data_IF_652732924384
#
_entry.id   IF_652732924384
#
_cell.length_a   1.000
_cell.length_b   1.000
_cell.length_c   1.000
_cell.angle_alpha   90.00
_cell.angle_beta   90.00
_cell.angle_gamma   90.00
#
_symmetry.space_group_name_H-M   'P 1'
#
loop_
_entity.id
_entity.type
_entity.pdbx_description
1 polymer ?
#
# COMPACT_ATOMS: atom_id res chain seq x y z
N UNK A 1 -83.65 40.17 -29.93
CA UNK A 1 -82.75 41.97 -30.02
C UNK A 1 -81.65 41.72 -29.67
N UNK A 2 -80.99 42.56 -30.89
CA UNK A 2 -79.64 43.12 -30.87
C UNK A 2 -78.12 42.26 -30.29
N UNK A 3 -77.05 42.71 -31.56
CA UNK A 3 -76.21 42.13 -31.65
C UNK A 3 -74.88 42.80 -30.51
N UNK A 4 -73.73 42.18 -30.24
CA UNK A 4 -72.50 43.03 -30.54
C UNK A 4 -71.54 42.26 -29.82
N UNK A 5 -70.31 41.97 -29.57
CA UNK A 5 -68.98 42.13 -30.73
C UNK A 5 -68.08 41.08 -29.88
N UNK A 6 -67.42 41.12 -31.04
CA UNK A 6 -65.94 40.62 -31.18
C UNK A 6 -64.86 41.55 -30.60
N UNK A 7 -64.46 41.32 -30.27
CA UNK A 7 -62.19 41.42 -30.08
C UNK A 7 -61.41 40.59 -29.17
N UNK A 8 -60.43 40.16 -30.27
CA UNK A 8 -59.45 39.32 -29.77
C UNK A 8 -58.53 39.99 -28.74
N UNK A 9 -58.03 39.16 -28.00
CA UNK A 9 -56.78 40.17 -26.84
C UNK A 9 -56.13 38.22 -26.87
N UNK A 10 -54.72 38.76 -27.66
CA UNK A 10 -53.87 37.25 -27.91
C UNK A 10 -53.00 37.28 -26.14
N UNK A 11 -52.95 35.93 -26.01
CA UNK A 11 -51.93 35.42 -24.52
C UNK A 11 -50.73 34.71 -25.59
N UNK A 12 -49.42 35.75 -25.16
CA UNK A 12 -48.62 34.43 -25.34
C UNK A 12 -48.35 34.30 -24.42
N UNK A 13 -48.69 32.62 -24.28
CA UNK A 13 -47.75 31.65 -23.50
C UNK A 13 -46.57 31.35 -23.34
N UNK A 14 -45.96 32.02 -22.69
CA UNK A 14 -44.15 31.91 -22.32
C UNK A 14 -44.00 30.75 -21.73
N UNK A 15 -43.50 29.22 -22.68
CA UNK A 15 -43.37 28.37 -22.02
C UNK A 15 -41.99 28.23 -21.60
N UNK A 16 -41.94 28.73 -20.05
CA UNK A 16 -41.11 28.45 -18.98
C UNK A 16 -40.72 26.96 -18.96
N UNK A 17 -39.61 26.67 -19.75
CA UNK A 17 -38.71 25.58 -19.48
C UNK A 17 -38.34 25.33 -18.28
N UNK A 18 -38.74 24.57 -17.18
CA UNK A 18 -38.05 24.24 -15.85
C UNK A 18 -36.86 23.33 -16.36
N UNK A 19 -35.78 24.27 -17.14
CA UNK A 19 -34.54 23.04 -16.76
C UNK A 19 -34.25 23.19 -15.39
N UNK A 20 -34.97 22.17 -14.63
CA UNK A 20 -34.01 22.01 -12.87
C UNK A 20 -32.87 20.99 -13.22
N UNK A 21 -32.24 21.90 -12.60
CA UNK A 21 -30.74 21.98 -12.45
C UNK A 21 -30.56 20.23 -12.04
N UNK A 22 -30.05 19.70 -12.37
CA UNK A 22 -29.64 18.11 -11.25
C UNK A 22 -28.07 18.48 -11.25
N UNK A 23 -27.67 19.12 -10.71
CA UNK A 23 -26.18 19.52 -10.16
C UNK A 23 -26.14 18.76 -8.59
N UNK A 24 -25.88 17.52 -9.33
CA UNK A 24 -25.91 16.59 -8.11
C UNK A 24 -25.05 15.32 -8.51
N UNK A 25 -24.22 15.92 -8.93
CA UNK A 25 -22.83 14.55 -9.83
C UNK A 25 -22.84 13.67 -8.82
N UNK A 26 -22.92 12.13 -9.16
CA UNK A 26 -22.87 10.88 -8.63
C UNK A 26 -21.11 10.91 -8.68
N UNK A 27 -20.67 11.06 -7.40
CA UNK A 27 -19.09 11.13 -7.44
C UNK A 27 -18.95 9.44 -7.73
N UNK A 28 -17.51 9.56 -9.15
CA UNK A 28 -17.21 7.94 -9.74
C UNK A 28 -16.80 7.08 -8.90
N UNK A 29 -17.31 6.01 -8.83
CA UNK A 29 -16.93 4.95 -8.36
C UNK A 29 -15.23 4.90 -7.50
N UNK A 30 -14.37 5.50 -8.34
CA UNK A 30 -13.35 6.16 -8.08
C UNK A 30 -12.86 7.09 -6.46
N UNK A 31 -13.98 7.80 -6.62
CA UNK A 31 -14.16 8.94 -6.03
C UNK A 31 -14.60 8.51 -4.34
N UNK A 32 -15.83 7.69 -4.41
CA UNK A 32 -16.27 6.46 -3.12
C UNK A 32 -15.46 5.94 -2.93
N UNK A 33 -14.54 5.09 -3.92
CA UNK A 33 -13.67 4.24 -3.13
C UNK A 33 -12.65 4.90 -2.63
N UNK A 34 -12.09 6.30 -2.83
CA UNK A 34 -11.09 7.01 -2.37
C UNK A 34 -11.30 7.42 -1.18
N UNK A 35 -12.54 7.93 -0.84
CA UNK A 35 -13.13 8.53 -0.06
C UNK A 35 -13.78 7.46 1.47
N UNK A 36 -13.67 6.58 1.11
CA UNK A 36 -13.97 5.25 1.61
C UNK A 36 -12.41 5.06 2.83
N UNK A 37 -11.09 4.64 1.43
CA UNK A 37 -9.96 4.24 2.33
C UNK A 37 -9.33 5.15 3.27
N UNK A 38 -9.59 6.92 2.35
CA UNK A 38 -9.37 7.96 2.80
C UNK A 38 -9.21 8.20 4.66
N UNK A 39 -11.07 7.61 4.94
CA UNK A 39 -11.74 7.78 6.24
C UNK A 39 -11.08 6.57 6.77
N UNK A 40 -10.88 5.61 6.81
CA UNK A 40 -10.48 4.54 7.47
C UNK A 40 -9.04 4.38 7.27
N UNK A 41 -8.21 5.45 6.80
CA UNK A 41 -6.60 5.11 7.14
C UNK A 41 -6.25 6.38 7.16
N UNK A 42 -6.41 7.73 6.25
CA UNK A 42 -5.99 8.33 6.46
C UNK A 42 -6.44 9.96 7.81
N UNK A 43 -7.47 9.79 7.89
CA UNK A 43 -8.58 10.70 8.31
C UNK A 43 -7.73 11.25 9.60
N UNK A 44 -7.65 10.13 10.86
CA UNK A 44 -6.90 10.40 11.89
C UNK A 44 -5.95 10.94 11.85
N UNK A 45 -5.37 11.26 11.16
CA UNK A 45 -4.19 12.42 10.84
C UNK A 45 -4.43 13.82 10.15
N UNK A 46 -4.88 13.60 8.96
CA UNK A 46 -5.22 14.40 8.15
C UNK A 46 -6.71 15.42 8.53
N UNK A 47 -7.21 14.63 9.30
CA UNK A 47 -8.56 15.24 9.37
C UNK A 47 -9.65 14.73 8.01
N UNK A 48 -10.76 14.89 8.35
CA UNK A 48 -12.14 14.68 7.40
C UNK A 48 -11.82 15.63 5.83
N UNK A 49 -11.59 17.13 6.24
CA UNK A 49 -11.37 17.49 5.16
C UNK A 49 -10.37 18.15 4.82
N UNK A 50 -9.41 17.86 5.58
CA UNK A 50 -7.42 17.53 5.24
C UNK A 50 -7.43 18.65 5.81
N UNK A 51 -7.29 19.47 6.72
CA UNK A 51 -7.04 20.36 7.43
C UNK A 51 -6.29 20.18 8.26
N UNK A 52 -5.23 20.60 8.58
CA UNK A 52 -4.06 21.20 9.42
C UNK A 52 -5.77 21.18 11.25
N UNK A 53 -4.77 20.06 12.32
CA UNK A 53 -5.63 20.29 13.32
C UNK A 53 -7.08 19.74 13.32
N UNK A 54 -7.48 19.50 11.96
CA UNK A 54 -8.46 18.02 12.38
C UNK A 54 -8.70 16.68 12.53
N UNK A 55 -7.47 16.53 12.17
CA UNK A 55 -6.83 14.60 12.69
C UNK A 55 -7.29 14.65 14.22
N UNK A 56 -7.51 13.53 14.81
CA UNK A 56 -7.67 13.10 16.14
C UNK A 56 -6.54 12.75 16.59
N UNK A 57 -4.97 12.49 15.85
CA UNK A 57 -4.00 12.20 16.43
C UNK A 57 -3.32 13.65 16.18
N UNK A 58 -3.82 14.77 15.79
CA UNK A 58 -3.38 15.79 15.18
C UNK A 58 -2.24 16.65 16.71
N UNK A 59 -3.14 16.48 17.73
CA UNK A 59 -2.16 17.56 18.95
C UNK A 59 -1.33 16.09 19.60
N UNK A 60 -1.48 14.91 19.29
CA UNK A 60 -0.66 13.87 19.98
C UNK A 60 1.25 12.99 18.92
N UNK A 61 0.84 14.22 17.45
CA UNK A 61 2.05 13.42 16.56
C UNK A 61 2.80 14.75 16.87
N UNK A 62 4.58 14.25 17.01
CA UNK A 62 5.68 15.30 16.67
C UNK A 62 5.85 15.95 15.69
N UNK A 63 6.83 16.92 15.66
CA UNK A 63 6.97 17.65 14.50
C UNK A 63 7.89 17.10 13.32
N UNK A 64 7.56 16.50 12.15
CA UNK A 64 6.86 17.27 11.22
C UNK A 64 5.17 17.23 11.78
N UNK A 65 4.96 17.76 11.89
CA UNK A 65 3.14 17.36 11.56
C UNK A 65 2.57 17.15 10.58
N UNK A 66 1.73 16.23 9.86
CA UNK A 66 1.15 15.89 8.82
C UNK A 66 0.90 17.07 7.59
N UNK A 67 1.02 17.10 6.55
CA UNK A 67 0.83 18.41 5.20
C UNK A 67 -1.39 18.70 5.56
N UNK A 68 -0.90 19.70 5.06
CA UNK A 68 -2.88 20.65 5.16
C UNK A 68 -3.06 19.83 3.28
N UNK A 69 -3.18 19.04 3.27
CA UNK A 69 -4.37 18.57 2.24
C UNK A 69 -5.06 19.55 1.70
N UNK A 70 -5.73 20.48 1.82
CA UNK A 70 -6.56 21.10 1.56
C UNK A 70 -6.29 22.26 1.29
N UNK A 71 -5.14 22.92 1.37
CA UNK A 71 -4.16 23.98 0.86
C UNK A 71 -3.64 23.91 -0.55
N UNK A 72 -4.75 24.25 -1.41
CA UNK A 72 -4.56 24.89 -2.91
C UNK A 72 -3.53 25.09 -3.05
N UNK A 73 -2.97 26.14 -2.63
CA UNK A 73 -1.62 27.09 -3.16
C UNK A 73 -0.16 25.65 -3.12
N UNK A 74 -0.11 25.00 -2.27
CA UNK A 74 1.08 24.22 -1.96
C UNK A 74 0.59 22.55 -2.57
N UNK A 75 -1.05 22.30 -2.06
CA UNK A 75 -0.99 20.98 -3.05
C UNK A 75 -1.20 20.81 -4.76
N UNK A 76 -1.61 21.93 -5.17
CA UNK A 76 -1.26 21.85 -6.42
C UNK A 76 -0.15 21.97 -7.35
N UNK A 77 1.13 22.49 -6.25
CA UNK A 77 2.22 22.04 -6.52
C UNK A 77 3.10 20.84 -6.94
N UNK A 78 2.49 19.72 -6.41
CA UNK A 78 2.67 18.22 -6.12
C UNK A 78 1.89 17.58 -7.76
N UNK A 79 2.28 16.97 -8.22
CA UNK A 79 1.94 15.82 -9.17
C UNK A 79 1.03 14.15 -9.23
N UNK A 80 0.08 13.79 -9.36
CA UNK A 80 -0.63 13.03 -8.95
C UNK A 80 0.42 11.80 -8.68
N UNK A 81 1.63 11.33 -9.39
CA UNK A 81 2.67 10.13 -9.03
C UNK A 81 3.39 10.79 -7.63
N UNK A 82 3.75 12.50 -7.34
CA UNK A 82 4.77 12.14 -6.16
C UNK A 82 3.38 11.93 -5.23
N UNK A 83 2.05 12.55 -5.05
CA UNK A 83 1.53 12.06 -3.84
C UNK A 83 1.17 10.58 -4.13
N UNK A 84 1.04 9.52 -4.63
CA UNK A 84 1.27 8.80 -4.78
C UNK A 84 2.49 7.79 -4.26
N UNK A 85 3.71 8.21 -5.26
CA UNK A 85 4.66 7.35 -4.63
C UNK A 85 5.13 8.19 -2.80
N UNK A 86 4.38 8.97 -2.55
CA UNK A 86 4.46 9.52 -0.90
C UNK A 86 3.21 8.44 -0.26
N UNK A 87 2.09 7.83 -0.85
CA UNK A 87 1.45 6.98 -0.19
C UNK A 87 2.41 5.56 -0.36
N UNK A 88 3.16 5.18 -1.14
CA UNK A 88 3.20 3.76 -1.59
C UNK A 88 4.95 3.66 -1.64
N UNK A 89 5.63 4.82 -0.99
CA UNK A 89 7.02 4.43 -0.25
C UNK A 89 7.52 3.36 0.73
N UNK A 90 8.45 3.14 0.70
CA UNK A 90 8.79 2.12 1.84
C UNK A 90 9.15 3.39 3.17
N UNK A 91 9.19 2.97 4.22
CA UNK A 91 9.52 3.22 5.52
C UNK A 91 11.09 3.83 5.83
N UNK A 92 10.88 4.97 6.03
CA UNK A 92 12.18 5.64 6.07
C UNK A 92 12.72 5.50 7.33
N UNK A 93 14.13 4.91 7.66
CA UNK A 93 14.82 5.09 9.09
C UNK A 93 15.45 6.19 9.19
N UNK A 94 15.03 6.93 10.22
CA UNK A 94 15.13 8.37 10.34
C UNK A 94 16.56 8.11 11.40
N UNK A 95 16.89 7.04 11.96
CA UNK A 95 18.11 6.88 12.78
C UNK A 95 19.36 7.47 12.57
N UNK A 96 20.62 7.82 13.28
CA UNK A 96 21.88 8.75 12.69
C UNK A 96 22.86 7.86 11.43
N UNK A 97 22.43 8.62 10.73
CA UNK A 97 23.12 7.94 9.46
C UNK A 97 22.25 6.67 8.15
N UNK A 98 21.08 7.15 8.74
CA UNK A 98 19.84 6.76 7.86
C UNK A 98 19.52 7.67 6.97
N UNK A 99 17.77 7.25 6.47
CA UNK A 99 17.39 8.10 5.48
C UNK A 99 17.12 9.31 5.86
N UNK A 100 17.75 10.54 5.02
CA UNK A 100 17.71 12.60 4.86
C UNK A 100 16.43 12.67 4.62
N UNK A 101 15.78 13.27 5.10
CA UNK A 101 14.32 13.79 4.55
C UNK A 101 14.61 15.15 4.56
N UNK A 102 14.04 15.52 3.19
CA UNK A 102 14.43 16.94 2.75
C UNK A 102 13.09 17.76 3.26
N UNK A 103 12.99 19.01 3.73
CA UNK A 103 12.11 20.09 4.19
C UNK A 103 10.94 20.19 2.72
N UNK A 104 11.50 19.60 1.64
CA UNK A 104 10.39 19.60 0.78
C UNK A 104 9.48 18.10 0.72
N UNK A 105 10.10 17.05 1.45
CA UNK A 105 9.00 16.03 1.24
C UNK A 105 7.86 16.18 2.07
N UNK A 106 7.04 15.76 0.68
CA UNK A 106 5.46 15.79 1.01
C UNK A 106 4.95 14.77 2.59
N UNK A 107 5.57 13.84 2.63
CA UNK A 107 5.38 13.48 4.02
C UNK A 107 6.43 13.11 5.02
N UNK A 108 5.76 13.43 5.82
CA UNK A 108 6.35 13.06 7.18
C UNK A 108 7.10 12.06 7.69
N UNK A 109 8.17 11.64 8.38
CA UNK A 109 8.50 10.31 8.78
C UNK A 109 8.14 9.43 9.13
N UNK A 110 7.00 10.21 10.10
CA UNK A 110 5.74 9.26 10.99
C UNK A 110 4.55 8.04 9.67
N UNK A 111 4.12 9.29 8.78
CA UNK A 111 3.51 8.99 7.79
C UNK A 111 3.87 6.92 7.41
N UNK A 112 2.40 6.14 7.84
CA UNK A 112 2.84 5.18 7.58
C UNK A 112 3.04 5.02 6.17
N UNK A 113 3.92 3.72 5.05
CA UNK A 113 3.49 3.01 4.06
C UNK A 113 2.23 2.49 4.20
N UNK A 114 1.70 2.41 2.71
CA UNK A 114 0.71 1.84 2.28
C UNK A 114 0.39 1.15 1.26
N UNK A 115 1.97 0.70 0.72
CA UNK A 115 2.86 0.19 -0.28
C UNK A 115 1.89 -1.47 -0.29
N UNK A 116 2.24 -1.84 1.00
CA UNK A 116 1.90 -3.65 1.43
C UNK A 116 0.42 -3.80 1.61
N UNK A 117 -0.32 -2.61 1.91
CA UNK A 117 -1.52 -2.62 2.65
C UNK A 117 -2.66 -2.50 1.38
N UNK A 118 -2.41 -1.79 0.34
CA UNK A 118 -3.37 -1.45 -0.50
C UNK A 118 -2.73 -1.65 -2.01
N UNK A 119 -3.86 -2.06 -2.86
CA UNK A 119 -3.73 -2.36 -4.28
C UNK A 119 -3.09 -0.59 -5.06
N UNK A 120 -2.20 -0.76 -6.09
CA UNK A 120 -2.21 0.65 -7.12
C UNK A 120 -3.46 1.47 -6.97
N UNK A 121 -4.72 0.51 -7.70
CA UNK A 121 -5.71 1.11 -7.96
C UNK A 121 -6.42 1.74 -6.55
N UNK A 122 -6.15 1.41 -5.99
CA UNK A 122 -6.80 1.79 -4.31
C UNK A 122 -6.17 2.96 -3.87
N UNK A 123 -4.12 3.36 -4.22
CA UNK A 123 -3.92 4.27 -3.81
C UNK A 123 -4.07 4.89 -4.83
N UNK A 124 -4.46 5.21 -6.03
CA UNK A 124 -4.72 5.91 -6.83
C UNK A 124 -6.35 6.68 -6.63
N UNK A 125 -7.11 6.00 -5.96
CA UNK A 125 -8.19 6.33 -5.60
C UNK A 125 -8.21 7.32 -4.40
N UNK A 126 -7.34 7.34 -3.46
CA UNK A 126 -6.95 8.01 -2.50
C UNK A 126 -5.96 9.56 -2.97
N UNK A 127 -5.67 9.35 -3.99
CA UNK A 127 -4.78 10.35 -4.48
C UNK A 127 -6.12 11.11 -5.52
N UNK A 128 -6.94 10.71 -5.79
CA UNK A 128 -8.16 11.36 -6.65
C UNK A 128 -9.05 11.72 -5.96
N UNK A 129 -9.19 11.19 -4.57
CA UNK A 129 -10.00 12.23 -3.30
C UNK A 129 -9.26 12.77 -2.82
N UNK A 130 -7.95 12.77 -2.68
CA UNK A 130 -7.22 13.82 -1.82
C UNK A 130 -7.11 14.87 -3.01
N UNK A 131 -7.28 14.88 -4.35
CA UNK A 131 -7.24 16.33 -5.27
C UNK A 131 -8.34 16.73 -4.76
N UNK A 132 -9.87 16.06 -4.21
CA UNK A 132 -11.17 16.77 -4.44
C UNK A 132 -11.31 17.56 -2.76
N UNK A 133 -9.98 17.59 -1.77
CA UNK A 133 -9.82 18.27 -0.91
C UNK A 133 -9.05 19.85 -1.11
N UNK A 134 -8.34 19.61 -2.23
CA UNK A 134 -7.94 20.96 -2.53
C UNK A 134 -8.59 21.35 -3.86
N UNK A 135 -9.87 21.24 -4.28
CA UNK A 135 -10.30 21.56 -5.54
C UNK A 135 -9.76 21.02 -6.58
N UNK A 136 -8.87 20.24 -7.00
CA UNK A 136 -8.02 19.56 -7.94
C UNK A 136 -9.40 18.67 -8.61
N UNK A 137 -9.02 17.96 -9.49
CA UNK A 137 -9.16 16.60 -9.82
C UNK A 137 -8.16 15.51 -10.76
N UNK A 138 -8.11 14.19 -9.99
CA UNK A 138 -7.28 13.30 -10.64
C UNK A 138 -7.07 13.55 -12.12
N UNK A 139 -5.80 13.68 -12.90
CA UNK A 139 -5.08 13.68 -14.22
C UNK A 139 -4.28 12.53 -14.84
N UNK A 140 -4.08 11.74 -13.76
CA UNK A 140 -3.70 10.16 -13.82
C UNK A 140 -4.75 9.36 -14.14
N UNK A 141 -4.31 9.19 -15.22
CA UNK A 141 -5.18 7.73 -16.40
C UNK A 141 -5.38 6.25 -15.46
N UNK A 142 -5.94 6.09 -14.83
CA UNK A 142 -5.81 5.17 -13.72
C UNK A 142 -6.25 3.64 -15.21
N UNK A 143 -7.18 3.95 -15.73
CA UNK A 143 -7.95 2.49 -16.67
C UNK A 143 -6.46 2.70 -18.28
N UNK A 144 -5.27 3.69 -18.61
CA UNK A 144 -4.43 3.65 -19.54
C UNK A 144 -3.23 2.81 -18.73
N UNK A 145 -3.06 2.75 -17.20
CA UNK A 145 -1.77 2.24 -16.67
C UNK A 145 -2.20 0.68 -16.44
N UNK A 146 -4.16 0.47 -16.28
CA UNK A 146 -4.25 -1.32 -16.16
C UNK A 146 -3.96 -1.72 -17.71
N UNK A 147 -4.79 -1.01 -18.80
CA UNK A 147 -4.25 -1.20 -20.32
C UNK A 147 -2.68 -1.52 -20.42
N UNK A 148 -2.13 -0.50 -19.95
CA UNK A 148 -0.49 -0.76 -20.36
C UNK A 148 -0.03 -2.35 -19.37
N UNK A 149 -0.38 -2.30 -18.59
CA UNK A 149 0.13 -3.69 -17.25
C UNK A 149 -0.69 -4.86 -18.58
N UNK A 150 -2.00 -5.04 -18.61
CA UNK A 150 -2.20 -5.86 -19.14
C UNK A 150 -1.58 -6.48 -20.61
N UNK A 151 -1.56 -5.53 -21.57
CA UNK A 151 -0.38 -5.56 -22.83
C UNK A 151 1.19 -6.15 -22.50
N UNK A 152 1.65 -5.22 -21.40
CA UNK A 152 2.84 -5.79 -21.07
C UNK A 152 2.85 -7.15 -20.88
N UNK A 153 1.64 -7.46 -20.06
CA UNK A 153 1.96 -9.35 -19.82
C UNK A 153 1.82 -10.02 -20.59
N UNK A 154 1.06 -9.54 -21.39
CA UNK A 154 1.03 -10.67 -22.97
C UNK A 154 2.37 -10.50 -23.67
N UNK A 155 2.72 -9.08 -23.85
CA UNK A 155 4.15 -9.21 -24.54
C UNK A 155 5.04 -10.13 -23.72
N UNK A 156 5.22 -9.90 -22.65
CA UNK A 156 5.95 -10.80 -21.66
C UNK A 156 5.68 -12.23 -21.66
N UNK A 157 4.74 -12.31 -21.80
CA UNK A 157 4.21 -14.13 -22.34
C UNK A 157 4.52 -14.35 -23.26
N UNK A 158 4.57 -13.74 -24.21
CA UNK A 158 4.87 -13.99 -26.06
C UNK A 158 6.39 -14.38 -26.43
N UNK A 159 7.10 -13.17 -25.42
CA UNK A 159 8.68 -13.24 -25.51
C UNK A 159 8.95 -14.43 -24.39
N UNK A 160 8.05 -15.34 -23.43
CA UNK A 160 8.39 -16.49 -22.57
C UNK A 160 8.21 -17.31 -23.69
N UNK A 161 7.20 -17.85 -24.51
CA UNK A 161 6.61 -18.39 -25.24
C UNK A 161 7.30 -18.78 -26.13
N UNK A 162 7.80 -17.55 -26.94
CA UNK A 162 9.50 -17.78 -27.89
C UNK A 162 10.52 -17.75 -27.57
N UNK A 163 10.85 -17.95 -26.14
CA UNK A 163 12.32 -18.18 -25.83
C UNK A 163 12.32 -19.65 -25.36
N UNK A 164 11.26 -19.96 -24.94
CA UNK A 164 10.87 -21.74 -24.35
C UNK A 164 11.14 -22.45 -25.35
N UNK A 165 10.27 -22.15 -26.81
CA UNK A 165 10.27 -23.03 -27.92
C UNK A 165 11.92 -22.71 -28.77
N UNK A 166 12.47 -21.85 -28.45
CA UNK A 166 13.99 -22.00 -28.94
C UNK A 166 15.05 -22.60 -27.54
N UNK A 167 14.34 -22.58 -26.96
CA UNK A 167 15.14 -23.64 -25.71
C UNK A 167 14.71 -25.54 -25.87
N UNK A 168 13.67 -25.81 -26.41
CA UNK A 168 13.39 -26.74 -26.59
C UNK A 168 13.88 -27.30 -28.00
N UNK A 169 13.59 -26.45 -28.74
CA UNK A 169 14.28 -27.09 -29.83
C UNK A 169 15.96 -27.08 -29.64
N UNK A 170 16.83 -26.26 -29.15
CA UNK A 170 18.01 -26.29 -29.22
C UNK A 170 18.55 -27.52 -28.61
N UNK A 171 17.76 -27.90 -27.50
CA UNK A 171 17.72 -29.29 -26.33
C UNK A 171 17.26 -30.14 -27.14
N UNK A 172 16.51 -30.29 -28.46
CA UNK A 172 16.04 -31.19 -29.09
C UNK A 172 16.84 -31.81 -29.74
N UNK A 173 17.75 -30.85 -30.67
CA UNK A 173 18.73 -31.08 -31.52
C UNK A 173 20.08 -31.35 -30.69
N UNK A 174 20.30 -30.51 -29.34
CA UNK A 174 21.66 -31.36 -28.68
C UNK A 174 21.56 -33.23 -28.63
N UNK A 175 20.18 -33.06 -28.44
CA UNK A 175 19.65 -34.65 -27.94
C UNK A 175 20.13 -35.86 -28.90
N UNK A 176 19.37 -35.46 -30.21
CA UNK A 176 19.32 -35.92 -31.67
C UNK A 176 20.87 -35.51 -32.03
N UNK A 177 21.87 -34.93 -31.64
CA UNK A 177 23.04 -35.04 -32.36
C UNK A 177 23.96 -35.81 -31.47
N UNK A 178 23.72 -36.21 -29.88
CA UNK A 178 24.35 -37.26 -28.95
C UNK A 178 24.13 -38.57 -29.14
N UNK A 179 22.31 -38.97 -29.80
CA UNK A 179 21.91 -40.24 -30.40
C UNK A 179 22.64 -40.50 -31.20
N UNK A 180 23.09 -39.91 -32.48
CA UNK A 180 23.60 -39.88 -33.64
C UNK A 180 24.81 -40.46 -32.85
N UNK A 181 26.02 -39.26 -32.50
CA UNK A 181 26.94 -40.12 -32.16
C UNK A 181 27.40 -40.97 -31.64
N UNK A 182 26.06 -41.82 -30.29
CA UNK A 182 26.37 -43.04 -29.44
C UNK A 182 26.07 -44.32 -30.76
N UNK A 183 25.62 -43.96 -31.93
CA UNK A 183 25.32 -44.64 -32.08
C UNK A 183 26.46 -45.33 -33.33
N UNK A 184 27.32 -44.20 -33.98
CA UNK A 184 28.15 -44.41 -34.66
C UNK A 184 29.58 -44.60 -33.95
N UNK A 185 29.66 -43.95 -32.51
CA UNK A 185 31.01 -45.01 -32.06
C UNK A 185 30.37 -46.10 -30.68
N UNK A 186 29.18 -46.47 -31.25
CA UNK A 186 28.77 -47.28 -30.31
C UNK A 186 29.67 -47.43 -28.58
N UNK A 187 29.82 -46.22 -27.86
CA UNK A 187 29.53 -45.75 -26.84
C UNK A 187 28.48 -44.61 -26.16
N UNK A 188 28.08 -44.53 -25.28
CA UNK A 188 27.24 -43.69 -24.74
C UNK A 188 27.80 -42.41 -24.54
N UNK A 189 27.35 -41.45 -25.37
CA UNK A 189 27.63 -40.25 -25.83
C UNK A 189 26.89 -39.09 -25.25
N UNK A 190 26.81 -38.13 -24.11
CA UNK A 190 26.41 -37.59 -22.92
C UNK A 190 26.15 -35.86 -23.87
N UNK A 191 24.32 -35.88 -23.59
CA UNK A 191 24.04 -34.78 -23.85
C UNK A 191 25.17 -33.31 -23.61
N UNK A 192 25.64 -32.61 -24.57
CA UNK A 192 26.32 -31.36 -24.23
C UNK A 192 25.33 -29.92 -24.10
N UNK A 193 25.09 -29.63 -22.94
CA UNK A 193 24.48 -29.10 -21.60
C UNK A 193 24.90 -27.67 -22.77
N UNK A 194 26.01 -27.36 -22.73
CA UNK A 194 26.84 -26.22 -22.93
C UNK A 194 26.45 -25.97 -24.20
N UNK A 195 25.62 -26.66 -25.52
CA UNK A 195 25.57 -26.40 -26.88
C UNK A 195 24.15 -25.53 -26.50
N UNK A 196 23.22 -25.24 -25.73
CA UNK A 196 21.90 -24.68 -25.48
C UNK A 196 21.74 -24.08 -24.14
N UNK A 197 23.61 -23.89 -23.58
CA UNK A 197 23.39 -22.99 -22.34
C UNK A 197 22.62 -21.72 -22.20
N UNK A 198 23.07 -21.10 -23.62
CA UNK A 198 22.28 -19.51 -24.06
C UNK A 198 20.89 -19.34 -24.43
N UNK A 199 20.34 -20.54 -24.85
CA UNK A 199 18.64 -20.69 -25.44
C UNK A 199 18.01 -20.76 -23.24
N UNK A 200 18.51 -21.64 -22.72
CA UNK A 200 18.63 -21.74 -21.18
C UNK A 200 18.17 -20.57 -20.63
N UNK A 201 19.53 -19.70 -20.62
CA UNK A 201 19.80 -18.27 -20.14
C UNK A 201 18.59 -17.12 -20.71
N UNK A 202 18.42 -17.31 -22.19
CA UNK A 202 17.34 -16.45 -22.22
C UNK A 202 15.55 -16.93 -22.03
N UNK A 203 15.59 -17.86 -21.92
CA UNK A 203 14.08 -18.40 -21.33
C UNK A 203 14.19 -18.26 -19.99
N UNK A 204 15.11 -18.59 -19.03
CA UNK A 204 14.94 -18.12 -17.43
C UNK A 204 15.07 -16.50 -17.47
N UNK A 205 15.73 -15.92 -18.35
CA UNK A 205 15.75 -14.22 -18.27
C UNK A 205 14.18 -13.31 -18.53
N UNK A 206 13.78 -14.45 -20.12
CA UNK A 206 12.19 -14.48 -20.15
C UNK A 206 11.16 -14.74 -18.72
N UNK A 207 11.39 -15.74 -18.60
CA UNK A 207 10.62 -16.23 -17.11
C UNK A 207 10.18 -14.69 -16.31
N UNK A 208 12.02 -14.50 -15.95
CA UNK A 208 11.63 -12.99 -15.01
C UNK A 208 11.10 -12.27 -14.56
N UNK A 209 11.00 -11.65 -16.39
CA UNK A 209 10.32 -10.66 -17.22
C UNK A 209 8.87 -10.90 -17.11
N UNK A 210 8.19 -11.60 -17.49
CA UNK A 210 6.96 -12.53 -17.29
C UNK A 210 6.18 -12.68 -15.95
N UNK A 211 7.24 -12.99 -14.66
CA UNK A 211 7.03 -12.87 -13.34
C UNK A 211 6.86 -11.70 -13.23
N UNK A 212 7.46 -10.66 -13.13
CA UNK A 212 7.32 -9.30 -12.73
C UNK A 212 6.73 -8.46 -13.51
N UNK A 213 5.89 -9.09 -14.90
CA UNK A 213 4.50 -8.61 -15.70
C UNK A 213 3.65 -8.77 -14.58
N UNK A 214 3.70 -10.24 -14.43
CA UNK A 214 2.46 -10.72 -13.50
C UNK A 214 2.06 -10.36 -12.06
N UNK A 215 3.70 -9.87 -11.44
CA UNK A 215 3.63 -9.51 -10.01
C UNK A 215 2.79 -7.81 -10.40
N UNK A 216 3.18 -7.09 -10.99
CA UNK A 216 2.93 -5.55 -11.24
C UNK A 216 1.20 -5.34 -11.76
N UNK A 217 0.75 -6.52 -12.58
CA UNK A 217 -0.53 -6.83 -12.70
C UNK A 217 -1.62 -7.06 -11.81
N UNK A 218 -1.06 -8.24 -10.86
CA UNK A 218 -1.99 -8.49 -9.41
C UNK A 218 -1.97 -7.61 -8.54
N UNK A 219 -0.71 -6.82 -8.63
CA UNK A 219 -0.44 -5.11 -7.67
C UNK A 219 -1.24 -4.04 -7.91
N UNK A 220 -1.53 -4.20 -8.79
CA UNK A 220 -2.44 -2.87 -9.57
C UNK A 220 -3.88 -3.24 -8.95
N UNK A 221 -4.10 -4.46 -9.33
CA UNK A 221 -6.27 -4.86 -8.98
C UNK A 221 -6.09 -5.24 -7.34
N UNK A 222 -4.93 -5.96 -7.03
CA UNK A 222 -5.24 -7.07 -5.36
C UNK A 222 -4.77 -6.32 -4.45
N UNK A 223 -4.47 -6.50 -3.01
CA UNK A 223 -4.28 -6.07 -2.23
C UNK A 223 -2.96 -7.01 -2.24
N UNK A 224 -2.07 -6.42 -1.97
CA UNK A 224 -0.37 -7.22 -1.07
C UNK A 224 -0.68 -8.42 -0.04
N UNK A 225 -0.56 -9.54 -0.15
CA UNK A 225 -0.37 -10.40 1.04
C UNK A 225 -2.02 -10.69 1.39
N UNK A 226 -2.77 -10.62 0.47
CA UNK A 226 -4.06 -11.13 0.66
C UNK A 226 -4.18 -12.73 0.74
N UNK A 227 -4.76 -13.28 1.37
CA UNK A 227 -4.80 -14.63 1.66
C UNK A 227 -2.82 -15.46 2.03
N UNK A 228 -2.35 -14.54 2.29
CA UNK A 228 -1.24 -14.72 2.68
C UNK A 228 -1.02 -15.51 4.11
N UNK A 229 -0.37 -16.73 3.90
CA UNK A 229 -0.18 -17.60 5.75
C UNK A 229 1.46 -17.09 6.48
N UNK A 230 1.25 -16.36 7.14
CA UNK A 230 2.36 -16.12 7.35
C UNK A 230 2.85 -17.31 9.25
N UNK A 231 4.22 -18.19 8.40
CA UNK A 231 4.48 -19.29 9.14
C UNK A 231 4.92 -18.70 10.50
N UNK A 232 4.81 -19.57 11.74
CA UNK A 232 5.14 -19.13 13.09
C UNK A 232 6.64 -19.52 13.15
N UNK A 233 7.11 -18.53 13.57
CA UNK A 233 8.53 -17.98 13.92
C UNK A 233 9.06 -18.75 14.66
N UNK A 234 10.48 -19.33 14.47
CA UNK A 234 11.57 -19.72 15.73
C UNK A 234 12.26 -18.11 16.44
N UNK A 235 11.34 -18.38 17.62
CA UNK A 235 11.91 -17.18 18.66
C UNK A 235 12.81 -17.69 19.97
N UNK A 236 12.79 -19.05 19.44
CA UNK A 236 14.44 -19.44 21.23
C UNK A 236 15.41 -18.67 20.50
N UNK A 237 15.78 -17.96 21.75
CA UNK A 237 17.18 -17.11 21.66
C UNK A 237 17.62 -16.97 23.44
N UNK A 238 18.91 -16.68 23.29
CA UNK A 238 19.33 -16.40 24.76
C UNK A 238 18.83 -15.19 25.57
N UNK A 239 18.86 -14.78 27.08
CA UNK A 239 18.55 -13.10 27.79
C UNK A 239 19.47 -12.67 27.36
N UNK A 240 20.72 -12.64 26.76
CA UNK A 240 21.52 -11.87 26.38
C UNK A 240 20.99 -11.28 25.06
N UNK A 241 20.50 -11.89 23.81
CA UNK A 241 20.30 -12.30 22.79
C UNK A 241 18.73 -11.47 22.59
N UNK A 242 18.05 -11.81 23.35
CA UNK A 242 16.68 -10.94 23.57
C UNK A 242 17.21 -10.04 23.71
N UNK A 243 18.03 -9.24 24.87
CA UNK A 243 18.38 -8.12 24.84
C UNK A 243 18.83 -7.00 24.16
N UNK A 244 19.60 -7.61 23.48
CA UNK A 244 20.28 -7.16 22.15
C UNK A 244 19.08 -6.91 20.92
N UNK A 245 18.40 -7.78 20.73
CA UNK A 245 17.38 -7.83 19.90
C UNK A 245 15.78 -6.83 20.19
N UNK A 246 15.84 -6.35 21.49
CA UNK A 246 15.02 -5.17 22.10
C UNK A 246 15.47 -4.22 22.39
N UNK A 247 16.48 -4.02 22.05
CA UNK A 247 17.23 -2.36 22.09
C UNK A 247 17.32 -2.55 20.10
N UNK A 248 17.19 -3.44 19.31
CA UNK A 248 17.25 -2.85 17.91
C UNK A 248 15.85 -2.75 17.61
N UNK A 249 15.17 -3.58 18.05
CA UNK A 249 13.39 -3.64 18.22
C UNK A 249 12.96 -2.10 18.58
N UNK A 250 13.63 -1.69 19.83
CA UNK A 250 13.04 0.21 20.45
C UNK A 250 13.89 1.04 19.09
N UNK A 251 14.66 0.69 18.29
CA UNK A 251 15.13 2.13 17.76
C UNK A 251 14.12 1.61 16.20
N UNK A 252 14.22 0.65 15.69
CA UNK A 252 12.84 0.38 14.93
C UNK A 252 11.58 0.76 14.98
N UNK A 253 11.24 0.57 16.34
CA UNK A 253 9.75 0.90 16.42
C UNK A 253 9.93 2.50 16.80
N UNK A 254 11.05 3.18 17.12
CA UNK A 254 10.51 4.77 16.75
C UNK A 254 10.85 5.41 15.62
N UNK A 255 12.06 5.22 14.67
CA UNK A 255 12.58 5.80 14.25
C UNK A 255 12.60 5.13 12.58
N UNK A 256 12.35 3.91 12.21
CA UNK A 256 12.03 3.79 11.06
C UNK A 256 10.60 3.36 10.66
N UNK A 257 10.20 2.55 11.78
CA UNK A 257 8.58 2.19 11.50
C UNK A 257 7.44 2.84 11.87
N UNK A 258 8.09 4.18 12.82
CA UNK A 258 7.28 5.04 13.67
C UNK A 258 6.13 4.63 14.37
N UNK A 259 6.42 3.62 15.07
CA UNK A 259 5.20 3.09 15.24
C UNK A 259 4.64 4.19 16.48
N UNK A 260 5.57 4.99 17.04
CA UNK A 260 4.72 6.18 18.29
C UNK A 260 4.19 7.08 17.64
N UNK A 261 3.97 7.19 16.69
CA UNK A 261 3.30 7.67 15.55
C UNK A 261 1.52 7.49 15.67
N UNK A 262 1.28 6.60 15.62
CA UNK A 262 -0.25 5.91 16.18
C UNK A 262 -0.30 5.12 17.40
N UNK A 263 0.79 4.85 17.70
CA UNK A 263 0.43 4.20 19.51
C UNK A 263 1.38 5.14 20.73
N UNK A 264 1.02 4.41 21.85
CA UNK A 264 1.57 5.28 23.11
C UNK A 264 2.02 4.47 23.86
N UNK A 265 3.23 5.18 24.23
CA UNK A 265 4.26 4.15 25.66
C UNK A 265 4.39 4.97 26.48
N UNK A 266 3.84 4.73 27.89
CA UNK A 266 3.88 5.81 29.04
C UNK A 266 2.80 7.10 29.18
N UNK A 267 2.12 6.66 28.22
CA UNK A 267 1.07 7.69 28.03
C UNK A 267 1.67 8.63 26.86
N UNK A 268 2.85 8.50 26.21
CA UNK A 268 3.40 9.91 24.81
C UNK A 268 3.28 8.85 23.77
N UNK A 269 3.30 9.31 22.54
CA UNK A 269 2.65 8.75 21.43
C UNK A 269 1.30 9.16 20.77
N UNK A 270 1.15 8.66 19.75
CA UNK A 270 -0.34 8.55 18.87
C UNK A 270 -1.17 7.93 19.80
N UNK A 271 -2.28 8.06 19.67
CA UNK A 271 -3.86 7.80 20.09
C UNK A 271 -4.67 6.89 19.22
N UNK A 272 -4.44 6.83 17.72
CA UNK A 272 -4.64 5.93 16.89
C UNK A 272 -4.73 4.84 17.17
N UNK A 273 -3.73 3.86 17.37
CA UNK A 273 -3.36 2.95 18.32
C UNK A 273 -3.40 2.51 19.60
N UNK A 274 -4.13 1.36 19.89
CA UNK A 274 -3.87 1.28 21.71
C UNK A 274 -2.26 1.73 21.73
N UNK A 275 -2.81 2.05 23.34
CA UNK A 275 -1.36 1.40 23.84
C UNK A 275 -0.96 0.36 23.95
N UNK A 276 0.24 0.48 24.10
CA UNK A 276 1.27 -1.04 24.31
C UNK A 276 1.72 -1.13 25.44
N UNK A 277 2.21 -0.51 26.69
CA UNK A 277 2.74 -0.79 27.55
C UNK A 277 2.58 -2.27 28.22
N UNK A 278 1.43 -2.62 28.31
CA UNK A 278 1.43 -4.21 28.50
C UNK A 278 1.15 -5.24 27.14
N UNK A 279 1.75 -4.39 26.50
CA UNK A 279 1.68 -5.71 25.00
C UNK A 279 2.59 -7.01 25.54
N UNK A 280 3.84 -6.75 26.19
CA UNK A 280 4.34 -8.06 26.60
C UNK A 280 4.15 -9.01 27.71
N UNK A 281 3.04 -8.27 28.11
CA UNK A 281 2.02 -9.21 29.53
C UNK A 281 0.74 -10.01 28.74
N UNK A 282 0.20 -9.17 27.53
CA UNK A 282 -0.63 -9.78 26.80
C UNK A 282 -0.78 -10.51 25.73
N UNK A 283 0.44 -10.50 24.97
CA UNK A 283 0.58 -10.52 23.53
C UNK A 283 2.19 -11.79 23.84
N UNK A 284 1.49 -12.58 22.50
CA UNK A 284 2.90 -13.51 22.66
C UNK A 284 3.62 -13.20 21.35
N UNK A 285 5.34 -13.09 21.32
CA UNK A 285 5.91 -12.31 20.83
C UNK A 285 5.61 -12.74 19.04
N UNK A 286 5.70 -14.42 19.22
CA UNK A 286 5.01 -15.29 17.84
C UNK A 286 3.93 -14.42 17.00
N UNK A 287 3.40 -14.15 18.01
CA UNK A 287 1.66 -13.42 17.34
C UNK A 287 2.44 -11.82 17.12
N UNK A 288 2.76 -11.63 18.02
CA UNK A 288 3.26 -10.08 17.42
C UNK A 288 4.16 -10.08 15.99
N UNK A 289 4.75 -10.94 15.90
CA UNK A 289 5.50 -11.29 14.62
C UNK A 289 4.69 -11.24 13.84
N UNK A 290 3.80 -12.02 13.67
CA UNK A 290 2.44 -12.43 12.33
C UNK A 290 1.90 -11.03 12.26
N UNK A 291 1.35 -10.77 13.16
CA UNK A 291 0.96 -9.18 12.98
C UNK A 291 1.34 -7.89 12.61
N UNK A 292 2.73 -7.82 12.55
CA UNK A 292 3.72 -6.74 12.57
C UNK A 292 4.10 -7.03 10.59
N UNK A 293 3.80 -8.74 10.20
CA UNK A 293 4.45 -8.91 9.05
C UNK A 293 3.32 -8.79 7.93
N UNK A 294 1.88 -8.88 8.63
CA UNK A 294 0.93 -8.51 7.74
C UNK A 294 -0.50 -8.83 8.80
N UNK A 295 -0.67 -7.64 9.24
CA UNK A 295 -1.93 -7.26 9.83
C UNK A 295 -3.51 -7.95 9.60
N UNK A 296 -3.48 -7.55 8.06
CA UNK A 296 -4.78 -7.92 7.48
C UNK A 296 -4.82 -8.92 7.10
N UNK A 297 -3.70 -9.73 7.43
CA UNK A 297 -3.96 -11.24 7.20
C UNK A 297 -4.73 -11.91 8.44
N UNK A 298 -4.29 -11.33 9.42
CA UNK A 298 -5.01 -11.90 11.03
C UNK A 298 -5.94 -10.75 10.91
N UNK A 299 -6.41 -10.04 10.91
CA UNK A 299 -7.87 -9.13 11.11
C UNK A 299 -8.23 -7.79 9.75
N UNK A 300 -8.91 -8.26 8.52
CA UNK A 300 -8.79 -7.71 7.05
C UNK A 300 -9.43 -6.26 7.57
N UNK A 301 -9.97 -6.14 8.41
CA UNK A 301 -10.65 -4.79 8.61
C UNK A 301 -9.57 -3.90 9.88
N UNK A 302 -8.36 -4.11 10.07
CA UNK A 302 -7.69 -3.50 10.73
C UNK A 302 -6.85 -2.11 10.22
N UNK A 303 -7.27 -1.10 11.21
CA UNK A 303 -6.81 0.40 11.01
C UNK A 303 -4.93 0.06 10.79
N UNK A 304 -4.24 -0.69 11.23
CA UNK A 304 -2.72 -0.77 11.40
C UNK A 304 -2.40 -1.23 9.79
N UNK A 305 -1.54 -0.64 8.97
CA UNK A 305 -1.25 -0.88 8.08
C UNK A 305 0.02 -2.13 7.75
N UNK A 306 0.05 -2.66 6.69
CA UNK A 306 1.40 -3.52 7.10
C UNK A 306 2.67 -2.99 5.77
N UNK A 307 3.14 -2.48 7.25
CA UNK A 307 4.60 -2.02 6.88
C UNK A 307 5.69 -2.26 6.04
N UNK A 308 5.66 -3.64 5.67
CA UNK A 308 7.14 -4.22 5.22
C UNK A 308 7.98 -4.44 6.06
N UNK A 309 7.63 -4.63 6.74
CA UNK A 309 8.87 -5.39 7.97
C UNK A 309 9.60 -6.46 7.25
N UNK A 310 11.03 -6.24 7.18
CA UNK A 310 11.90 -8.17 7.45
C UNK A 310 10.96 -8.74 8.37
N UNK A 311 12.47 -9.79 8.37
CA UNK A 311 11.35 -10.90 9.34
C UNK A 311 12.61 -10.97 10.47
N UNK A 312 14.07 -9.91 9.80
CA UNK A 312 14.86 -9.60 11.03
C UNK A 312 14.02 -8.61 12.16
N UNK A 313 13.77 -7.49 11.19
CA UNK A 313 13.04 -6.22 11.98
C UNK A 313 12.11 -6.74 12.47
N UNK A 314 11.16 -7.58 12.30
CA UNK A 314 9.59 -8.11 12.98
C UNK A 314 10.63 -8.92 14.15
N UNK A 315 10.92 -9.45 14.23
CA UNK A 315 11.91 -10.12 15.33
C UNK A 315 11.77 -9.28 16.51
N UNK A 316 13.11 -8.22 16.03
CA UNK A 316 14.01 -7.46 17.33
C UNK A 316 12.32 -6.55 17.75
N UNK A 317 11.02 -5.82 16.71
CA UNK A 317 10.39 -5.19 17.64
C UNK A 317 9.57 -6.52 18.24
N UNK A 318 9.44 -7.59 17.99
CA UNK A 318 8.54 -8.23 19.03
C UNK A 318 9.17 -8.52 20.14
N UNK A 319 10.25 -8.79 20.25
CA UNK A 319 11.45 -8.88 21.73
C UNK A 319 11.08 -7.08 22.35
N UNK A 320 11.47 -6.33 21.28
CA UNK A 320 11.48 -5.49 22.44
C UNK A 320 9.58 -4.99 23.25
N UNK A 321 8.97 -5.26 22.12
CA UNK A 321 7.48 -4.96 22.71
C UNK A 321 7.24 -6.23 24.09
N UNK A 322 7.71 -7.22 23.86
CA UNK A 322 7.87 -8.28 25.06
C UNK A 322 8.40 -8.00 25.98
N UNK A 323 8.98 -6.53 26.37
CA UNK A 323 9.49 -6.17 27.68
C UNK A 323 8.76 -4.89 27.75
N UNK A 324 7.68 -4.94 27.39
CA UNK A 324 6.60 -3.84 28.04
C UNK A 324 5.66 -4.74 28.33
N UNK A 325 5.91 -4.73 29.82
CA UNK A 325 5.37 -5.21 31.16
C UNK A 325 4.43 -4.47 32.05
N UNK A 326 4.26 -3.02 31.81
CA UNK A 326 3.42 -2.24 32.94
C UNK A 326 2.75 -2.77 33.68
N UNK A 327 2.45 -2.58 34.89
CA UNK A 327 1.19 -3.43 36.24
C UNK A 327 -0.15 -3.01 35.23
N UNK A 328 -0.92 -3.78 36.02
CA UNK A 328 -2.46 -2.95 35.24
C UNK A 328 -2.67 -2.19 35.71
N UNK A 329 -3.65 -0.81 35.41
CA UNK A 329 -3.79 0.18 35.76
C UNK A 329 -5.16 -0.05 36.84
N UNK A 330 -4.50 0.63 38.35
CA UNK A 330 -5.54 0.49 39.33
C UNK A 330 -7.22 0.88 39.25
N UNK A 331 -7.58 1.36 38.17
CA UNK A 331 -8.92 2.57 38.23
C UNK A 331 -9.03 1.72 36.43
N UNK A 332 -10.20 1.67 36.90
CA UNK A 332 -11.22 1.74 35.02
C UNK A 332 -10.65 3.07 34.31
N UNK A 333 -10.34 2.70 33.52
CA UNK A 333 -11.10 3.70 32.37
C UNK A 333 -12.05 4.30 32.42
N UNK A 334 -11.80 5.98 33.14
CA UNK A 334 -13.00 6.79 33.13
C UNK A 334 -14.23 6.24 31.60
N UNK A 335 -15.38 6.01 31.89
CA UNK A 335 -16.42 5.95 30.44
C UNK A 335 -16.10 7.07 30.59
N UNK A 336 -16.32 6.75 28.63
CA UNK A 336 -16.30 7.74 27.55
C UNK A 336 -17.72 8.67 27.81
N UNK A 337 -17.52 9.94 27.98
CA UNK A 337 -18.58 10.69 27.66
C UNK A 337 -19.56 10.48 27.01
N UNK A 338 -20.41 10.17 27.17
CA UNK A 338 -21.67 10.23 26.04
C UNK A 338 -21.99 11.36 25.29
N UNK A 339 -21.52 11.76 24.36
CA UNK A 339 -22.00 12.56 23.54
C UNK A 339 -21.95 11.87 22.40
#
# INVERSE_FOLDING_TARGET
MKAARLQVIGTVAGLIGIWAMTAGGCASEQQKKGHELYTHYCMHCHGESGRQNEGFNWSSMPDPKPKDLSNKSEMSTFKDEDIFNTISRDMKDTSPGGDKIGDDDFAVPTMPTFKYTLSEDEIWAIVGYVRTLHGMKLEFKVEERKKELTEGLKTAQDSFDQAKQAYEAAEKKASDEAEKKSEATKKDVEVDEASYAKEQAAMAAAKKVLDTAQVMLNNFGTRPGKGLNIARPDMTMTAEQAAQQAEVGKRLYQNKYGCNGCHSLAGEGGKVGPALDRAGFRLNSTWVYRWLKNPQAMKVETRMPALGLSDADAKAVSMYLNTMRAPRAEEPVAEKPAS
#
